data_IF_609754474982
#
_entry.id   IF_609754474982
#
_cell.length_a   1.000
_cell.length_b   1.000
_cell.length_c   1.000
_cell.angle_alpha   90.00
_cell.angle_beta   90.00
_cell.angle_gamma   90.00
#
_symmetry.space_group_name_H-M   'P 1'
#
loop_
_entity.id
_entity.type
_entity.pdbx_description
1 polymer ?
#
# COMPACT_ATOMS: atom_id res chain seq x y z
N UNK A 1 -17.79 17.89 -32.26
CA UNK A 1 -16.74 17.94 -33.17
C UNK A 1 -16.12 18.91 -31.72
N UNK A 2 -16.37 19.44 -30.76
CA UNK A 2 -15.73 20.14 -29.78
C UNK A 2 -15.49 19.40 -28.54
N UNK A 3 -16.20 18.17 -28.31
CA UNK A 3 -15.96 18.21 -26.69
C UNK A 3 -14.50 16.82 -27.19
N UNK A 4 -14.47 16.50 -28.35
CA UNK A 4 -13.13 15.50 -28.26
C UNK A 4 -11.68 16.04 -28.28
N UNK A 5 -11.55 17.37 -29.01
CA UNK A 5 -10.39 18.37 -29.27
C UNK A 5 -9.78 18.68 -27.16
N UNK A 6 -11.03 19.27 -26.59
CA UNK A 6 -10.99 19.55 -25.78
C UNK A 6 -10.31 18.61 -24.74
N UNK A 7 -10.78 16.89 -24.38
CA UNK A 7 -10.50 15.58 -24.17
C UNK A 7 -8.72 15.81 -24.26
N UNK A 8 -8.35 15.71 -25.47
CA UNK A 8 -7.09 15.43 -26.07
C UNK A 8 -6.04 16.48 -25.13
N UNK A 9 -6.53 17.50 -25.55
CA UNK A 9 -5.67 18.88 -24.51
C UNK A 9 -5.51 18.81 -22.36
N UNK A 10 -6.65 18.21 -22.26
CA UNK A 10 -6.91 17.57 -21.04
C UNK A 10 -5.78 16.55 -20.70
N UNK A 11 -5.66 15.75 -22.00
CA UNK A 11 -4.14 14.45 -21.79
C UNK A 11 -3.42 14.73 -22.12
N UNK A 12 -2.66 15.66 -22.98
CA UNK A 12 -1.47 15.98 -23.33
C UNK A 12 -0.82 16.74 -22.14
N UNK A 13 -1.72 17.65 -21.59
CA UNK A 13 -1.50 18.61 -20.47
C UNK A 13 -1.37 17.84 -18.94
N UNK A 14 -1.88 16.78 -18.78
CA UNK A 14 -1.78 15.85 -18.10
C UNK A 14 -0.83 14.72 -17.95
N UNK A 15 -0.36 14.71 -19.28
CA UNK A 15 1.25 13.81 -19.72
C UNK A 15 2.57 14.17 -19.20
N UNK A 16 2.64 15.96 -19.56
CA UNK A 16 3.26 16.58 -18.97
C UNK A 16 4.01 16.90 -17.62
N UNK A 17 2.73 17.55 -16.75
CA UNK A 17 2.40 17.43 -15.70
C UNK A 17 3.09 15.55 -14.60
N UNK A 18 2.62 14.66 -15.26
CA UNK A 18 3.05 13.35 -14.59
C UNK A 18 4.49 13.37 -14.69
N UNK A 19 5.10 13.86 -15.93
CA UNK A 19 6.11 13.52 -16.24
C UNK A 19 6.90 14.47 -15.59
N UNK A 20 7.12 16.02 -15.16
CA UNK A 20 7.61 16.57 -14.06
C UNK A 20 7.79 16.28 -12.92
N UNK A 21 6.48 15.54 -12.51
CA UNK A 21 6.83 14.91 -11.44
C UNK A 21 7.63 14.20 -11.16
N UNK A 22 7.99 13.10 -12.28
CA UNK A 22 8.63 11.92 -12.07
C UNK A 22 10.32 12.27 -12.37
N UNK A 23 10.58 13.15 -12.89
CA UNK A 23 11.88 13.90 -13.41
C UNK A 23 12.21 14.72 -12.16
N UNK A 24 11.28 15.52 -11.23
CA UNK A 24 11.68 15.94 -9.90
C UNK A 24 12.02 15.36 -9.06
N UNK A 25 10.77 13.82 -8.50
CA UNK A 25 10.89 13.32 -7.73
C UNK A 25 11.38 11.77 -7.55
N UNK A 26 11.89 11.16 -8.50
CA UNK A 26 11.56 9.90 -9.02
C UNK A 26 10.98 8.98 -9.48
N UNK A 27 11.22 7.80 -10.00
CA UNK A 27 10.43 6.87 -10.79
C UNK A 27 9.18 6.29 -9.54
N UNK A 28 8.31 6.22 -9.88
CA UNK A 28 6.91 5.88 -8.39
C UNK A 28 6.40 7.27 -7.87
N UNK A 29 7.00 8.76 -7.78
CA UNK A 29 6.23 9.29 -7.01
C UNK A 29 5.14 10.03 -7.37
N UNK A 30 4.72 9.21 -8.79
CA UNK A 30 2.89 9.66 -8.63
C UNK A 30 2.37 7.93 -10.22
N UNK A 31 1.53 7.37 -9.69
CA UNK A 31 1.23 6.29 -10.43
C UNK A 31 -0.26 6.23 -10.28
N UNK A 32 -0.71 5.84 -11.73
CA UNK A 32 -2.34 5.36 -11.16
C UNK A 32 -3.20 3.59 -10.92
N UNK A 33 -3.82 4.49 -9.64
CA UNK A 33 -4.03 3.31 -8.72
C UNK A 33 -4.00 2.20 -8.90
N UNK A 34 -4.46 1.62 -10.72
CA UNK A 34 -4.70 0.27 -11.27
C UNK A 34 -3.36 -0.16 -11.77
N UNK A 35 -2.11 0.85 -11.93
CA UNK A 35 -1.17 0.28 -12.71
C UNK A 35 0.09 0.03 -11.55
N UNK A 36 -0.35 0.78 -10.24
CA UNK A 36 0.71 0.06 -9.48
C UNK A 36 -0.16 -1.01 -9.44
N UNK A 37 0.78 -2.35 -9.50
CA UNK A 37 1.35 -3.83 -9.33
C UNK A 37 1.00 -3.39 -7.72
N UNK A 38 -0.52 -4.54 -7.50
CA UNK A 38 -0.68 -5.38 -6.36
C UNK A 38 0.75 -4.96 -5.26
N UNK A 39 0.79 -3.80 -4.64
CA UNK A 39 2.15 -3.71 -3.68
C UNK A 39 1.75 -4.82 -3.00
N UNK A 40 2.87 -6.06 -3.09
CA UNK A 40 2.97 -7.32 -2.80
C UNK A 40 3.28 -6.77 -1.37
N UNK A 41 2.10 -6.48 -0.42
CA UNK A 41 2.60 -6.70 0.92
C UNK A 41 3.15 -7.58 2.06
N UNK A 42 4.57 -7.39 2.02
CA UNK A 42 4.97 -8.53 2.38
C UNK A 42 4.64 -7.96 3.65
N UNK A 43 4.57 -9.58 4.60
CA UNK A 43 3.79 -9.88 6.02
C UNK A 43 5.11 -10.50 6.72
N UNK A 44 4.83 -10.37 8.28
CA UNK A 44 5.95 -10.59 9.19
C UNK A 44 5.11 -11.66 10.02
N UNK A 45 5.80 -13.06 9.84
CA UNK A 45 5.11 -13.95 10.70
C UNK A 45 4.79 -14.07 11.92
N UNK A 46 3.37 -13.54 12.94
CA UNK A 46 3.32 -13.65 14.28
C UNK A 46 4.16 -14.62 15.22
N UNK A 47 4.33 -15.59 15.16
CA UNK A 47 4.94 -16.79 15.49
C UNK A 47 3.55 -17.80 15.95
N UNK A 48 2.52 -17.21 15.30
CA UNK A 48 1.26 -18.25 15.64
C UNK A 48 0.69 -18.50 14.22
N UNK A 49 1.15 -19.90 13.69
CA UNK A 49 0.31 -20.25 12.78
C UNK A 49 -1.29 -19.97 12.37
N UNK A 50 -2.10 -20.36 13.60
CA UNK A 50 -3.73 -20.30 13.52
C UNK A 50 -3.72 -18.36 13.15
N UNK A 51 -2.72 -17.72 13.47
CA UNK A 51 -3.01 -15.75 13.18
C UNK A 51 -2.86 -15.70 12.07
N UNK A 52 -1.74 -16.03 11.62
CA UNK A 52 -1.01 -15.76 9.97
C UNK A 52 -2.40 -16.27 9.66
N UNK A 53 -2.76 -17.64 9.36
CA UNK A 53 -3.66 -18.34 8.47
C UNK A 53 -4.96 -17.17 8.42
N UNK A 54 -5.46 -16.62 9.58
CA UNK A 54 -6.21 -16.12 9.95
C UNK A 54 -6.76 -14.40 9.46
N UNK A 55 -5.07 -13.93 9.48
CA UNK A 55 -4.95 -12.46 8.92
C UNK A 55 -5.25 -12.24 7.12
N UNK A 56 -4.94 -13.82 6.98
CA UNK A 56 -5.50 -13.52 5.54
C UNK A 56 -3.89 -13.87 4.67
N UNK A 57 -2.86 -12.90 4.84
CA UNK A 57 -1.48 -12.56 4.33
C UNK A 57 -0.63 -13.05 4.25
N UNK A 58 -0.72 -13.95 5.82
CA UNK A 58 0.74 -15.14 6.10
C UNK A 58 1.12 -14.06 7.03
N UNK A 59 0.76 -13.10 7.82
CA UNK A 59 1.39 -12.19 9.23
C UNK A 59 0.76 -11.01 9.10
N UNK A 60 1.77 -9.91 9.87
CA UNK A 60 1.09 -8.34 10.11
C UNK A 60 1.70 -7.99 8.64
N UNK A 61 1.15 -7.02 8.33
CA UNK A 61 1.73 -5.93 7.09
C UNK A 61 3.00 -5.22 6.90
N UNK A 62 3.89 -5.71 6.62
CA UNK A 62 5.13 -4.60 6.43
C UNK A 62 4.99 -3.03 6.18
N UNK A 63 5.49 -2.15 6.59
CA UNK A 63 5.51 -0.82 6.10
C UNK A 63 4.08 -0.29 6.66
N UNK A 64 3.23 -0.86 7.46
CA UNK A 64 1.63 -0.38 7.95
C UNK A 64 2.08 -0.63 9.72
N UNK A 65 0.99 0.64 10.20
CA UNK A 65 0.41 0.27 11.60
C UNK A 65 -0.89 -0.78 11.87
N UNK A 66 -0.11 -1.68 12.95
CA UNK A 66 -1.15 -2.42 13.62
C UNK A 66 -1.58 -2.21 14.70
N UNK A 67 -2.51 -2.49 15.10
CA UNK A 67 -2.91 -2.54 16.62
C UNK A 67 -3.33 -3.60 17.26
N UNK A 68 -3.19 -4.35 18.81
CA UNK A 68 -3.26 -5.17 19.00
C UNK A 68 -3.54 -4.74 20.72
N UNK A 69 -5.20 -4.93 20.82
CA UNK A 69 -5.97 -4.79 21.79
C UNK A 69 -6.47 -5.97 22.99
N UNK A 70 -6.78 -6.21 24.29
CA UNK A 70 -7.73 -6.82 24.86
C UNK A 70 -7.32 -6.87 26.04
N UNK A 71 -7.84 -7.41 26.96
CA UNK A 71 -8.04 -7.29 28.48
C UNK A 71 -6.78 -7.61 29.07
N UNK A 72 -6.00 -6.86 30.16
CA UNK A 72 -5.01 -7.12 31.02
C UNK A 72 -4.40 -8.42 30.75
N UNK A 73 -3.46 -9.08 30.92
CA UNK A 73 -2.66 -9.92 30.82
C UNK A 73 -3.21 -10.83 29.51
N UNK A 74 -3.85 -10.85 28.51
CA UNK A 74 -4.55 -11.61 27.32
C UNK A 74 -3.05 -12.06 26.46
N UNK A 75 -1.89 -11.48 26.61
CA UNK A 75 -0.53 -11.62 25.84
C UNK A 75 -0.21 -10.67 24.79
N UNK A 76 -0.95 -9.63 25.01
CA UNK A 76 -0.83 -8.76 23.46
C UNK A 76 1.01 -8.57 23.68
N UNK A 77 1.53 -8.13 24.28
CA UNK A 77 3.05 -7.93 24.80
C UNK A 77 3.77 -9.15 23.98
N UNK A 78 3.31 -10.35 25.10
CA UNK A 78 3.96 -11.72 24.49
C UNK A 78 3.69 -11.37 22.97
N UNK A 79 2.26 -11.57 22.15
CA UNK A 79 2.33 -11.46 20.59
C UNK A 79 3.18 -10.73 20.05
N UNK A 80 3.65 -9.60 20.64
CA UNK A 80 4.28 -8.65 19.87
C UNK A 80 6.00 -8.63 20.09
N UNK A 81 6.20 -9.57 20.95
CA UNK A 81 7.55 -9.98 21.14
C UNK A 81 7.82 -11.50 20.17
N UNK A 82 7.67 -12.07 19.64
CA UNK A 82 7.34 -13.11 19.10
C UNK A 82 7.39 -12.63 17.28
N UNK A 83 6.64 -11.60 17.03
CA UNK A 83 6.66 -10.82 15.49
C UNK A 83 8.08 -10.00 15.30
#
# INVERSE_FOLDING_TARGET
MGSKKAKDEREEVLAIALGDIVKRFGDGAVMRLGEATHLEVESIPTGSLPLDLALGIGGIPRGRVSEIYGPEASGKTTVCQHI
#
